data_IF_978951063127
#
_entry.id   IF_978951063127
#
_cell.length_a   1.000
_cell.length_b   1.000
_cell.length_c   1.000
_cell.angle_alpha   90.00
_cell.angle_beta   90.00
_cell.angle_gamma   90.00
#
_symmetry.space_group_name_H-M   'P 1'
#
loop_
_entity.id
_entity.type
_entity.pdbx_description
1 polymer ?
2 polymer ?
3 polymer ?
4 non-polymer ?
5 non-polymer ?
6 water ?
#
# COMPACT_ATOMS: atom_id res chain seq x y z
N UNK A 1 18.89 -9.14 -6.36
CA UNK A 1 18.05 -8.48 -5.38
C UNK A 1 17.37 -9.49 -4.46
N UNK A 2 16.61 -9.01 -3.48
CA UNK A 2 15.92 -9.86 -2.49
C UNK A 2 14.41 -9.68 -2.68
N UNK A 3 13.83 -10.51 -3.53
CA UNK A 3 12.46 -10.33 -4.00
C UNK A 3 11.47 -11.07 -3.11
N UNK A 4 10.20 -10.71 -3.25
CA UNK A 4 9.16 -11.24 -2.37
C UNK A 4 7.89 -11.52 -3.15
N UNK A 5 7.19 -12.56 -2.75
CA UNK A 5 5.84 -12.86 -3.21
C UNK A 5 4.94 -12.78 -1.99
N UNK A 6 3.91 -11.94 -2.05
CA UNK A 6 3.04 -11.80 -0.90
C UNK A 6 1.57 -11.58 -1.25
N UNK A 7 0.72 -12.24 -0.48
CA UNK A 7 -0.72 -12.15 -0.65
C UNK A 7 -1.32 -11.47 0.57
N UNK A 8 -2.30 -10.62 0.34
CA UNK A 8 -2.96 -9.87 1.39
C UNK A 8 -4.46 -10.05 1.24
N UNK A 9 -5.16 -10.13 2.38
CA UNK A 9 -6.59 -10.36 2.30
C UNK A 9 -7.36 -9.57 3.32
N UNK A 10 -8.53 -9.07 2.93
CA UNK A 10 -9.40 -8.33 3.84
C UNK A 10 -10.80 -8.95 3.74
N UNK A 11 -11.38 -9.30 4.89
CA UNK A 11 -12.73 -9.83 4.96
C UNK A 11 -13.51 -8.97 5.94
N UNK A 12 -14.65 -8.44 5.50
CA UNK A 12 -15.43 -7.47 6.27
C UNK A 12 -16.84 -8.02 6.40
N UNK A 13 -17.25 -8.33 7.63
CA UNK A 13 -18.62 -8.81 7.81
C UNK A 13 -19.60 -7.68 7.55
N UNK A 14 -20.76 -8.07 7.06
CA UNK A 14 -21.86 -7.18 6.82
C UNK A 14 -23.17 -7.68 7.43
N UNK A 15 -23.24 -7.54 8.75
CA UNK A 15 -24.26 -8.40 9.29
C UNK A 15 -25.63 -7.83 9.01
N UNK A 16 -26.51 -8.72 8.64
CA UNK A 16 -27.85 -8.35 8.29
C UNK A 16 -28.00 -7.98 6.83
N UNK A 17 -26.87 -7.84 6.14
CA UNK A 17 -26.90 -7.46 4.73
C UNK A 17 -26.20 -8.46 3.84
N UNK A 18 -26.23 -9.73 4.21
CA UNK A 18 -25.59 -10.70 3.41
C UNK A 18 -24.23 -11.14 3.76
N UNK A 19 -23.59 -11.68 2.75
CA UNK A 19 -22.26 -12.25 2.91
C UNK A 19 -21.23 -11.17 3.18
N UNK A 20 -20.10 -11.54 3.81
CA UNK A 20 -18.99 -10.58 3.95
C UNK A 20 -18.43 -10.18 2.59
N UNK A 21 -17.67 -9.10 2.60
CA UNK A 21 -16.89 -8.65 1.46
C UNK A 21 -15.47 -9.18 1.61
N UNK A 22 -14.97 -9.88 0.58
CA UNK A 22 -13.61 -10.40 0.58
C UNK A 22 -12.84 -9.75 -0.57
N UNK A 23 -11.74 -9.06 -0.24
CA UNK A 23 -10.88 -8.48 -1.27
C UNK A 23 -9.47 -8.98 -1.01
N UNK A 24 -8.94 -9.75 -1.95
CA UNK A 24 -7.62 -10.34 -1.85
C UNK A 24 -6.76 -9.78 -2.98
N UNK A 25 -5.48 -9.56 -2.69
CA UNK A 25 -4.54 -9.04 -3.68
C UNK A 25 -3.23 -9.78 -3.54
N UNK A 26 -2.48 -9.84 -4.63
CA UNK A 26 -1.16 -10.44 -4.61
C UNK A 26 -0.12 -9.51 -5.20
N UNK A 27 1.09 -9.58 -4.66
CA UNK A 27 2.17 -8.68 -5.02
C UNK A 27 3.47 -9.47 -5.26
N UNK A 28 4.21 -9.07 -6.28
CA UNK A 28 5.63 -9.38 -6.36
C UNK A 28 6.37 -8.08 -6.08
N UNK A 29 7.20 -8.07 -5.05
CA UNK A 29 7.88 -6.84 -4.61
C UNK A 29 6.80 -5.78 -4.39
N UNK A 30 6.92 -4.60 -4.99
CA UNK A 30 5.97 -3.53 -4.81
C UNK A 30 4.94 -3.46 -5.94
N UNK A 31 4.85 -4.51 -6.75
CA UNK A 31 4.00 -4.55 -7.94
C UNK A 31 2.85 -5.52 -7.74
N UNK A 32 1.61 -5.00 -7.72
CA UNK A 32 0.44 -5.86 -7.62
C UNK A 32 0.25 -6.64 -8.92
N UNK A 33 -0.16 -7.90 -8.83
CA UNK A 33 -0.38 -8.65 -10.06
C UNK A 33 -1.66 -9.45 -10.14
N UNK A 34 -2.37 -9.67 -9.02
CA UNK A 34 -3.65 -10.36 -9.04
C UNK A 34 -4.57 -9.75 -8.01
N UNK A 35 -5.87 -9.94 -8.21
CA UNK A 35 -6.88 -9.61 -7.22
C UNK A 35 -7.99 -10.64 -7.26
N UNK A 36 -8.76 -10.67 -6.18
CA UNK A 36 -10.03 -11.39 -6.12
C UNK A 36 -10.98 -10.53 -5.30
N UNK A 37 -12.13 -10.21 -5.87
CA UNK A 37 -13.11 -9.35 -5.21
C UNK A 37 -14.43 -10.10 -5.22
N UNK A 38 -14.93 -10.45 -4.03
CA UNK A 38 -16.12 -11.27 -3.93
C UNK A 38 -17.39 -10.56 -4.40
N UNK A 39 -17.32 -9.27 -4.61
CA UNK A 39 -18.49 -8.52 -4.99
C UNK A 39 -18.90 -8.43 -6.45
N UNK A 40 -18.37 -9.32 -7.24
CA UNK A 40 -18.82 -9.49 -8.61
C UNK A 40 -19.87 -10.61 -8.64
N UNK A 41 -20.55 -10.72 -9.79
CA UNK A 41 -21.61 -11.72 -9.91
C UNK A 41 -21.05 -13.14 -9.83
N UNK A 42 -20.02 -13.42 -10.63
CA UNK A 42 -19.26 -14.66 -10.55
C UNK A 42 -17.80 -14.25 -10.35
N UNK A 43 -17.38 -14.02 -9.11
CA UNK A 43 -16.03 -13.47 -8.89
C UNK A 43 -14.94 -14.47 -9.24
N UNK A 44 -13.87 -13.95 -9.84
CA UNK A 44 -12.73 -14.75 -10.24
C UNK A 44 -11.46 -14.07 -9.78
N UNK A 45 -10.42 -14.85 -9.55
CA UNK A 45 -9.10 -14.27 -9.40
C UNK A 45 -8.65 -13.77 -10.77
N UNK A 46 -8.21 -12.50 -10.83
CA UNK A 46 -7.99 -11.79 -12.09
C UNK A 46 -6.57 -11.23 -12.15
N UNK A 47 -6.03 -11.08 -13.36
CA UNK A 47 -4.71 -10.46 -13.50
C UNK A 47 -4.77 -8.96 -13.26
N UNK A 48 -3.70 -8.42 -12.66
CA UNK A 48 -3.54 -6.99 -12.50
C UNK A 48 -2.16 -6.51 -12.94
N UNK A 49 -1.39 -7.34 -13.63
CA UNK A 49 -0.12 -6.95 -14.21
C UNK A 49 -0.02 -7.66 -15.55
N UNK A 50 0.54 -7.01 -16.58
CA UNK A 50 0.55 -7.65 -17.90
C UNK A 50 1.29 -8.97 -17.93
N UNK A 51 2.37 -9.13 -17.15
CA UNK A 51 3.21 -10.31 -17.28
C UNK A 51 2.62 -11.57 -16.64
N UNK A 52 1.48 -11.48 -15.95
CA UNK A 52 0.80 -12.68 -15.47
C UNK A 52 -0.34 -13.10 -16.41
N UNK A 53 -0.73 -12.23 -17.33
CA UNK A 53 -1.84 -12.55 -18.24
C UNK A 53 -1.57 -13.80 -19.06
N UNK A 54 -0.30 -14.15 -19.28
CA UNK A 54 0.07 -15.32 -20.09
C UNK A 54 -0.18 -16.64 -19.37
N UNK A 55 -0.49 -16.64 -18.07
CA UNK A 55 -0.76 -17.91 -17.40
C UNK A 55 -2.03 -18.52 -17.98
N UNK A 56 -2.03 -19.84 -18.13
CA UNK A 56 -3.07 -20.51 -18.84
C UNK A 56 -4.36 -20.62 -18.05
N UNK A 57 -5.39 -21.16 -18.70
CA UNK A 57 -6.71 -21.30 -18.06
C UNK A 57 -6.67 -22.10 -16.77
N UNK A 58 -5.83 -23.08 -16.70
CA UNK A 58 -5.75 -23.85 -15.47
C UNK A 58 -5.26 -23.02 -14.28
N UNK A 59 -4.23 -22.15 -14.44
CA UNK A 59 -3.79 -21.26 -13.38
C UNK A 59 -4.95 -20.46 -12.81
N UNK A 60 -5.71 -19.81 -13.68
CA UNK A 60 -6.79 -18.95 -13.20
C UNK A 60 -7.88 -19.76 -12.54
N UNK A 61 -8.16 -20.96 -13.05
CA UNK A 61 -9.10 -21.85 -12.39
C UNK A 61 -8.63 -22.19 -10.97
N UNK A 62 -7.36 -22.55 -10.82
CA UNK A 62 -6.89 -22.96 -9.50
C UNK A 62 -6.81 -21.77 -8.54
N UNK A 63 -6.36 -20.61 -9.01
CA UNK A 63 -6.29 -19.44 -8.12
C UNK A 63 -7.66 -18.93 -7.74
N UNK A 64 -8.66 -19.11 -8.60
CA UNK A 64 -10.03 -18.81 -8.23
C UNK A 64 -10.55 -19.81 -7.20
N UNK A 65 -10.16 -21.06 -7.35
CA UNK A 65 -10.56 -22.07 -6.41
C UNK A 65 -9.97 -21.72 -5.04
N UNK A 66 -8.71 -21.33 -5.05
CA UNK A 66 -7.99 -21.01 -3.84
C UNK A 66 -8.64 -19.84 -3.14
N UNK A 67 -8.94 -18.81 -3.88
CA UNK A 67 -9.59 -17.61 -3.35
C UNK A 67 -10.93 -17.97 -2.71
N UNK A 68 -11.75 -18.78 -3.41
CA UNK A 68 -13.06 -19.11 -2.86
C UNK A 68 -12.96 -19.97 -1.62
N UNK A 69 -11.98 -20.88 -1.55
CA UNK A 69 -11.78 -21.68 -0.35
C UNK A 69 -11.35 -20.80 0.81
N UNK A 70 -10.51 -19.82 0.51
CA UNK A 70 -10.05 -18.88 1.50
C UNK A 70 -11.23 -18.07 2.03
N UNK A 71 -12.10 -17.63 1.14
CA UNK A 71 -13.27 -16.86 1.54
C UNK A 71 -14.22 -17.66 2.42
N UNK A 72 -14.32 -18.95 2.14
CA UNK A 72 -15.16 -19.85 2.91
C UNK A 72 -14.65 -19.88 4.34
N UNK A 73 -13.34 -20.09 4.47
CA UNK A 73 -12.71 -20.12 5.79
C UNK A 73 -12.76 -18.74 6.47
N UNK A 74 -12.49 -17.65 5.74
CA UNK A 74 -12.58 -16.32 6.36
C UNK A 74 -13.98 -16.07 6.90
N UNK A 75 -14.98 -16.52 6.17
CA UNK A 75 -16.37 -16.38 6.59
C UNK A 75 -16.49 -17.05 7.95
N UNK A 76 -16.14 -18.33 8.02
CA UNK A 76 -16.17 -19.07 9.28
C UNK A 76 -15.35 -18.37 10.35
N UNK A 77 -14.17 -17.85 10.00
CA UNK A 77 -13.32 -17.22 11.01
C UNK A 77 -13.97 -15.98 11.59
N UNK A 78 -14.65 -15.18 10.77
CA UNK A 78 -15.31 -13.99 11.30
C UNK A 78 -16.38 -14.37 12.32
N UNK A 79 -16.96 -15.53 12.12
CA UNK A 79 -17.96 -16.06 13.03
C UNK A 79 -17.35 -16.51 14.32
N UNK A 80 -16.32 -17.24 14.18
CA UNK A 80 -15.56 -17.73 15.33
C UNK A 80 -15.05 -16.58 16.18
N UNK A 81 -14.47 -15.55 15.54
CA UNK A 81 -13.87 -14.44 16.28
C UNK A 81 -14.92 -13.67 17.06
N UNK A 82 -16.09 -13.46 16.45
CA UNK A 82 -17.18 -12.79 17.15
C UNK A 82 -17.51 -13.51 18.46
N UNK A 83 -17.51 -14.86 18.41
CA UNK A 83 -17.71 -15.65 19.62
C UNK A 83 -16.54 -15.56 20.61
N UNK A 84 -15.31 -15.68 20.12
CA UNK A 84 -14.13 -15.58 21.00
C UNK A 84 -14.15 -14.30 21.84
N UNK A 85 -14.56 -13.19 21.24
CA UNK A 85 -14.56 -11.90 21.92
C UNK A 85 -15.92 -11.53 22.48
N UNK A 86 -16.88 -12.44 22.41
CA UNK A 86 -18.22 -12.26 22.98
C UNK A 86 -18.83 -10.95 22.49
N UNK A 87 -18.78 -10.74 21.18
CA UNK A 87 -19.26 -9.52 20.55
C UNK A 87 -20.68 -9.70 20.02
N UNK A 88 -21.35 -8.58 19.86
CA UNK A 88 -22.74 -8.54 19.40
C UNK A 88 -22.88 -9.11 17.99
N UNK A 89 -24.05 -9.66 17.70
CA UNK A 89 -24.39 -10.09 16.34
C UNK A 89 -24.43 -8.90 15.38
N UNK A 90 -24.68 -7.71 15.89
CA UNK A 90 -24.75 -6.54 15.05
C UNK A 90 -23.38 -5.86 15.00
N UNK A 91 -23.10 -5.21 13.89
CA UNK A 91 -21.86 -4.48 13.80
C UNK A 91 -20.83 -5.21 12.97
N UNK A 92 -20.18 -4.47 12.08
CA UNK A 92 -19.24 -5.06 11.14
C UNK A 92 -17.87 -5.25 11.78
N UNK A 93 -17.21 -6.36 11.43
CA UNK A 93 -15.85 -6.60 11.90
C UNK A 93 -14.95 -6.94 10.72
N UNK A 94 -13.65 -6.72 10.91
CA UNK A 94 -12.66 -6.92 9.85
C UNK A 94 -11.64 -7.98 10.26
N UNK A 95 -11.39 -8.92 9.36
CA UNK A 95 -10.31 -9.88 9.49
C UNK A 95 -9.34 -9.64 8.34
N UNK A 96 -8.04 -9.62 8.63
CA UNK A 96 -7.02 -9.43 7.61
C UNK A 96 -5.93 -10.48 7.77
N UNK A 97 -5.36 -10.90 6.65
CA UNK A 97 -4.24 -11.82 6.72
C UNK A 97 -3.21 -11.39 5.70
N UNK A 98 -2.01 -11.89 5.85
CA UNK A 98 -0.93 -11.67 4.89
C UNK A 98 0.04 -12.84 4.98
N UNK A 99 0.57 -13.25 3.86
CA UNK A 99 1.50 -14.37 3.85
C UNK A 99 2.35 -14.31 2.58
N UNK A 100 3.56 -14.86 2.67
CA UNK A 100 4.41 -14.95 1.50
C UNK A 100 5.85 -15.27 1.86
N UNK A 101 6.69 -15.24 0.82
CA UNK A 101 8.08 -15.64 0.93
C UNK A 101 8.98 -14.56 0.37
N UNK A 102 10.17 -14.41 0.97
CA UNK A 102 11.24 -13.61 0.39
C UNK A 102 12.30 -14.53 -0.18
N UNK A 103 12.73 -14.25 -1.41
CA UNK A 103 13.78 -15.00 -2.05
C UNK A 103 15.11 -14.31 -1.79
N UNK A 104 16.08 -15.06 -1.28
CA UNK A 104 17.35 -14.49 -0.89
C UNK A 104 18.27 -14.38 -2.08
N UNK A 105 19.19 -13.42 -2.06
CA UNK A 105 20.16 -13.27 -3.17
C UNK A 105 20.91 -14.56 -3.47
N UNK A 106 20.92 -15.48 -2.51
CA UNK A 106 21.48 -16.81 -2.69
C UNK A 106 20.46 -17.81 -3.24
N UNK A 107 19.31 -17.33 -3.71
CA UNK A 107 18.35 -18.22 -4.33
C UNK A 107 17.58 -19.14 -3.40
N UNK A 108 17.66 -18.94 -2.09
CA UNK A 108 16.95 -19.80 -1.15
C UNK A 108 15.97 -18.97 -0.32
N UNK A 109 15.11 -19.67 0.42
CA UNK A 109 14.13 -19.01 1.28
C UNK A 109 14.84 -18.16 2.32
N UNK A 110 14.70 -16.85 2.20
CA UNK A 110 15.32 -15.93 3.15
C UNK A 110 14.43 -15.64 4.35
N UNK A 111 13.12 -15.55 4.13
CA UNK A 111 12.20 -15.20 5.19
C UNK A 111 10.81 -15.64 4.76
N UNK A 112 9.99 -16.02 5.74
CA UNK A 112 8.61 -16.38 5.48
C UNK A 112 7.68 -15.60 6.38
N UNK A 113 6.47 -15.39 5.91
CA UNK A 113 5.48 -14.63 6.63
C UNK A 113 4.11 -15.27 6.59
N UNK A 114 3.38 -15.16 7.69
CA UNK A 114 2.00 -15.61 7.83
C UNK A 114 1.45 -14.92 9.06
N UNK A 115 0.67 -13.90 8.84
CA UNK A 115 0.14 -13.05 9.92
C UNK A 115 -1.35 -12.72 9.75
N UNK A 116 -2.04 -12.51 10.86
CA UNK A 116 -3.47 -12.20 10.83
C UNK A 116 -3.79 -11.12 11.86
N UNK A 117 -4.84 -10.36 11.58
CA UNK A 117 -5.27 -9.28 12.46
C UNK A 117 -6.79 -9.27 12.51
N UNK A 118 -7.33 -8.86 13.65
CA UNK A 118 -8.77 -8.74 13.82
C UNK A 118 -9.08 -7.31 14.28
N UNK A 119 -10.02 -6.67 13.60
CA UNK A 119 -10.37 -5.27 13.84
C UNK A 119 -9.13 -4.38 13.99
N UNK A 120 -8.16 -4.59 13.10
CA UNK A 120 -7.01 -3.72 13.02
C UNK A 120 -5.88 -3.99 13.99
N UNK A 121 -5.98 -5.05 14.81
CA UNK A 121 -4.97 -5.39 15.81
C UNK A 121 -4.34 -6.74 15.48
N UNK A 122 -3.02 -6.84 15.67
CA UNK A 122 -2.33 -8.14 15.56
C UNK A 122 -3.11 -9.21 16.29
N UNK A 123 -3.26 -10.38 15.66
CA UNK A 123 -3.96 -11.51 16.26
C UNK A 123 -3.03 -12.71 16.43
N UNK A 124 -2.50 -13.28 15.35
CA UNK A 124 -1.58 -14.41 15.44
C UNK A 124 -0.62 -14.33 14.26
N UNK A 125 0.63 -14.66 14.51
CA UNK A 125 1.64 -14.56 13.46
C UNK A 125 2.57 -15.76 13.57
N UNK A 126 3.06 -16.20 12.43
CA UNK A 126 4.09 -17.23 12.40
C UNK A 126 5.43 -16.63 12.83
N UNK A 127 6.10 -17.30 13.76
CA UNK A 127 7.42 -16.88 14.19
C UNK A 127 8.38 -16.88 13.01
N UNK A 128 9.43 -16.05 13.11
CA UNK A 128 10.42 -15.96 12.05
C UNK A 128 11.08 -17.30 11.77
N UNK A 129 11.17 -18.16 12.78
CA UNK A 129 11.81 -19.45 12.52
C UNK A 129 10.92 -20.40 11.72
N UNK A 130 9.65 -20.04 11.53
CA UNK A 130 8.68 -20.78 10.73
C UNK A 130 8.29 -22.11 11.39
N UNK A 131 8.51 -22.24 12.69
CA UNK A 131 8.25 -23.47 13.43
C UNK A 131 7.10 -23.35 14.42
N UNK A 132 6.67 -22.13 14.75
CA UNK A 132 5.79 -21.92 15.88
C UNK A 132 5.07 -20.59 15.70
N UNK A 133 4.07 -20.34 16.55
CA UNK A 133 3.16 -19.21 16.44
C UNK A 133 3.34 -18.24 17.60
N UNK A 134 2.97 -17.01 17.35
CA UNK A 134 2.89 -16.00 18.37
C UNK A 134 1.49 -15.45 18.48
N UNK A 135 0.88 -15.58 19.64
CA UNK A 135 -0.52 -15.24 19.85
C UNK A 135 -0.62 -13.94 20.65
N UNK A 136 -1.47 -13.01 20.17
CA UNK A 136 -1.56 -11.70 20.81
C UNK A 136 -2.31 -11.75 22.15
N UNK A 137 -3.26 -12.66 22.29
CA UNK A 137 -4.12 -12.64 23.47
C UNK A 137 -4.68 -14.03 23.68
N UNK A 138 -5.58 -14.17 24.65
CA UNK A 138 -6.07 -15.50 24.97
C UNK A 138 -6.94 -16.09 23.86
N UNK A 139 -7.62 -15.25 23.08
CA UNK A 139 -8.37 -15.78 21.95
C UNK A 139 -7.44 -16.35 20.89
N UNK A 140 -6.40 -15.61 20.54
CA UNK A 140 -5.44 -16.13 19.57
C UNK A 140 -4.71 -17.35 20.12
N UNK A 141 -4.56 -17.45 21.45
CA UNK A 141 -3.98 -18.67 22.01
C UNK A 141 -4.82 -19.89 21.67
N UNK A 142 -6.14 -19.73 21.59
CA UNK A 142 -6.97 -20.87 21.19
C UNK A 142 -6.72 -21.26 19.75
N UNK A 143 -6.60 -20.26 18.86
CA UNK A 143 -6.20 -20.54 17.48
C UNK A 143 -4.85 -21.25 17.44
N UNK A 144 -3.89 -20.77 18.23
CA UNK A 144 -2.57 -21.39 18.28
C UNK A 144 -2.65 -22.87 18.63
N UNK A 145 -3.48 -23.22 19.62
CA UNK A 145 -3.59 -24.63 19.99
C UNK A 145 -4.16 -25.47 18.84
N UNK A 146 -5.15 -24.94 18.11
CA UNK A 146 -5.68 -25.69 16.97
C UNK A 146 -4.66 -25.83 15.85
N UNK A 147 -3.91 -24.76 15.54
CA UNK A 147 -2.93 -24.83 14.47
C UNK A 147 -1.75 -25.72 14.85
N UNK A 148 -1.41 -25.80 16.13
CA UNK A 148 -0.43 -26.80 16.55
C UNK A 148 -0.98 -28.20 16.38
N UNK A 149 -2.26 -28.38 16.69
CA UNK A 149 -2.88 -29.71 16.60
C UNK A 149 -2.94 -30.21 15.17
N UNK A 150 -3.13 -29.31 14.18
CA UNK A 150 -3.12 -29.72 12.78
C UNK A 150 -1.75 -29.55 12.13
N UNK A 151 -0.73 -29.21 12.91
CA UNK A 151 0.66 -29.07 12.41
C UNK A 151 0.71 -28.13 11.19
N UNK A 152 0.00 -27.02 11.33
CA UNK A 152 -0.13 -26.06 10.24
C UNK A 152 1.19 -25.38 9.93
N UNK A 153 1.99 -25.11 10.98
CA UNK A 153 3.26 -24.41 10.75
C UNK A 153 4.13 -25.19 9.77
N UNK A 154 4.22 -26.51 9.96
CA UNK A 154 5.03 -27.35 9.08
C UNK A 154 4.46 -27.40 7.67
N UNK A 155 3.13 -27.45 7.56
CA UNK A 155 2.50 -27.50 6.26
C UNK A 155 2.66 -26.18 5.52
N UNK A 156 2.51 -25.06 6.22
CA UNK A 156 2.70 -23.79 5.54
C UNK A 156 4.17 -23.56 5.18
N UNK A 157 5.09 -23.99 6.04
CA UNK A 157 6.51 -23.86 5.72
C UNK A 157 6.85 -24.59 4.43
N UNK A 158 6.24 -25.76 4.22
CA UNK A 158 6.49 -26.50 2.98
C UNK A 158 6.04 -25.70 1.76
N UNK A 159 4.93 -24.98 1.87
CA UNK A 159 4.53 -24.06 0.80
C UNK A 159 5.58 -22.98 0.60
N UNK A 160 6.05 -22.37 1.70
CA UNK A 160 7.03 -21.30 1.61
C UNK A 160 8.34 -21.79 1.02
N UNK A 161 8.76 -22.97 1.41
CA UNK A 161 10.02 -23.53 0.96
C UNK A 161 10.06 -24.03 -0.48
N UNK A 162 8.90 -24.33 -1.01
CA UNK A 162 8.82 -24.87 -2.33
C UNK A 162 8.09 -24.05 -3.35
N UNK A 163 6.74 -24.36 -3.47
CA UNK A 163 6.01 -23.62 -4.48
C UNK A 163 6.00 -22.08 -4.39
N UNK A 164 5.99 -21.52 -3.19
CA UNK A 164 6.02 -20.06 -3.10
C UNK A 164 7.22 -19.51 -3.85
N UNK A 165 8.38 -20.12 -3.64
CA UNK A 165 9.59 -19.65 -4.30
C UNK A 165 9.57 -20.00 -5.79
N UNK A 166 9.06 -21.18 -6.12
CA UNK A 166 8.97 -21.60 -7.50
C UNK A 166 8.18 -20.58 -8.32
N UNK A 167 6.99 -20.25 -7.85
CA UNK A 167 6.14 -19.27 -8.54
C UNK A 167 6.78 -17.89 -8.54
N UNK A 168 7.42 -17.50 -7.44
CA UNK A 168 8.10 -16.22 -7.41
C UNK A 168 9.18 -16.13 -8.50
N UNK A 169 9.99 -17.18 -8.64
CA UNK A 169 11.02 -17.14 -9.67
C UNK A 169 10.40 -17.03 -11.05
N UNK A 170 9.29 -17.74 -11.27
CA UNK A 170 8.64 -17.69 -12.57
C UNK A 170 8.09 -16.30 -12.88
N UNK A 171 7.43 -15.67 -11.90
CA UNK A 171 6.98 -14.29 -12.06
C UNK A 171 8.14 -13.36 -12.37
N UNK A 172 9.23 -13.46 -11.61
CA UNK A 172 10.37 -12.57 -11.82
C UNK A 172 10.92 -12.70 -13.23
N UNK A 173 10.94 -13.93 -13.76
CA UNK A 173 11.39 -14.14 -15.13
C UNK A 173 10.40 -13.55 -16.13
N UNK A 174 9.11 -13.86 -15.98
CA UNK A 174 8.14 -13.42 -16.96
C UNK A 174 7.96 -11.90 -16.96
N UNK A 175 8.16 -11.25 -15.81
CA UNK A 175 8.08 -9.81 -15.79
C UNK A 175 9.44 -9.14 -15.62
N UNK A 176 10.51 -9.80 -16.05
CA UNK A 176 11.85 -9.28 -15.71
C UNK A 176 12.06 -7.87 -16.24
N UNK A 177 11.43 -7.52 -17.36
CA UNK A 177 11.67 -6.21 -17.97
C UNK A 177 11.17 -5.06 -17.11
N UNK A 178 10.19 -5.29 -16.26
CA UNK A 178 9.74 -4.28 -15.30
C UNK A 178 10.11 -4.63 -13.86
N UNK A 179 9.88 -5.88 -13.45
CA UNK A 179 10.14 -6.27 -12.06
C UNK A 179 11.61 -6.14 -11.69
N UNK A 180 12.52 -6.47 -12.63
CA UNK A 180 13.94 -6.52 -12.31
C UNK A 180 14.68 -5.29 -12.80
N UNK A 181 13.96 -4.22 -13.04
CA UNK A 181 14.54 -2.98 -13.49
C UNK A 181 14.33 -1.91 -12.47
N UNK A 182 15.38 -1.44 -11.82
CA UNK A 182 15.27 -0.40 -10.80
C UNK A 182 15.18 0.97 -11.48
N UNK A 183 13.99 1.56 -11.48
CA UNK A 183 13.74 2.88 -12.04
C UNK A 183 14.25 3.93 -11.04
N UNK A 184 15.28 4.69 -11.43
CA UNK A 184 15.84 5.66 -10.48
C UNK A 184 14.89 6.83 -10.31
N UNK A 185 14.98 7.55 -9.21
CA UNK A 185 14.15 8.75 -9.07
C UNK A 185 14.67 9.84 -9.99
N UNK A 186 13.75 10.52 -10.67
CA UNK A 186 14.06 11.81 -11.26
C UNK A 186 13.95 12.86 -10.15
N UNK A 187 15.01 13.64 -9.95
CA UNK A 187 15.08 14.51 -8.79
C UNK A 187 15.29 15.97 -9.17
N UNK A 188 14.76 16.86 -8.34
CA UNK A 188 15.00 18.29 -8.51
C UNK A 188 14.56 19.00 -7.24
N UNK A 189 14.99 20.25 -7.12
CA UNK A 189 14.67 21.10 -5.97
C UNK A 189 13.92 22.32 -6.48
N UNK A 190 12.79 22.63 -5.86
CA UNK A 190 12.05 23.84 -6.18
C UNK A 190 12.13 24.81 -5.01
N UNK A 191 11.81 26.07 -5.29
CA UNK A 191 12.05 27.17 -4.36
C UNK A 191 10.77 27.98 -4.26
N UNK A 192 10.28 28.18 -3.04
CA UNK A 192 8.99 28.82 -2.81
C UNK A 192 9.12 29.84 -1.69
N UNK A 193 9.19 31.12 -2.02
CA UNK A 193 9.31 32.16 -0.99
C UNK A 193 8.16 32.10 0.02
N UNK A 194 8.52 32.19 1.29
CA UNK A 194 7.54 32.18 2.38
C UNK A 194 7.35 33.59 2.95
N UNK A 195 8.34 34.46 2.83
CA UNK A 195 8.25 35.84 3.29
C UNK A 195 9.36 36.61 2.61
N UNK A 196 9.53 37.87 3.03
CA UNK A 196 10.62 38.67 2.50
C UNK A 196 11.98 38.21 2.98
N UNK A 197 12.05 37.26 3.94
CA UNK A 197 13.36 36.79 4.35
C UNK A 197 13.49 35.28 4.49
N UNK A 198 12.45 34.50 4.15
CA UNK A 198 12.53 33.05 4.21
C UNK A 198 11.89 32.40 2.99
N UNK A 199 12.30 31.17 2.72
CA UNK A 199 11.78 30.44 1.57
C UNK A 199 11.81 28.95 1.83
N UNK A 200 10.91 28.22 1.17
CA UNK A 200 10.85 26.77 1.27
C UNK A 200 11.58 26.15 0.09
N UNK A 201 12.55 25.30 0.38
CA UNK A 201 13.17 24.41 -0.60
C UNK A 201 12.48 23.06 -0.53
N UNK A 202 11.98 22.58 -1.66
CA UNK A 202 11.30 21.28 -1.70
C UNK A 202 12.07 20.36 -2.63
N UNK A 203 12.53 19.24 -2.09
CA UNK A 203 13.33 18.28 -2.83
C UNK A 203 12.43 17.13 -3.27
N UNK A 204 12.41 16.88 -4.58
CA UNK A 204 11.50 15.92 -5.18
C UNK A 204 12.25 14.68 -5.64
N UNK A 205 11.64 13.52 -5.39
CA UNK A 205 12.05 12.25 -6.02
C UNK A 205 10.82 11.65 -6.68
N UNK A 206 10.87 11.48 -8.01
CA UNK A 206 9.70 11.11 -8.78
C UNK A 206 10.00 9.93 -9.69
N UNK A 207 9.00 9.06 -9.87
CA UNK A 207 9.04 7.97 -10.84
C UNK A 207 9.96 6.82 -10.48
N UNK A 208 10.19 6.55 -9.19
CA UNK A 208 11.16 5.53 -8.82
C UNK A 208 10.48 4.22 -8.48
N UNK A 209 11.24 3.14 -8.65
CA UNK A 209 10.80 1.81 -8.31
C UNK A 209 12.06 1.00 -8.00
N UNK A 210 12.08 0.25 -6.88
CA UNK A 210 10.98 -0.02 -5.96
C UNK A 210 10.71 1.14 -5.00
N UNK A 211 9.83 0.92 -4.01
CA UNK A 211 9.34 2.03 -3.20
C UNK A 211 10.38 2.51 -2.20
N UNK A 212 11.26 1.62 -1.74
CA UNK A 212 12.22 1.98 -0.70
C UNK A 212 13.11 3.14 -1.15
N UNK A 213 13.13 4.20 -0.35
CA UNK A 213 13.96 5.36 -0.69
C UNK A 213 14.26 6.09 0.61
N UNK A 214 15.37 6.81 0.63
CA UNK A 214 15.63 7.76 1.69
C UNK A 214 15.85 9.14 1.07
N UNK A 215 15.30 10.18 1.73
CA UNK A 215 15.41 11.55 1.25
C UNK A 215 15.49 12.44 2.49
N UNK A 216 16.61 13.13 2.66
CA UNK A 216 16.82 13.96 3.84
C UNK A 216 17.46 15.27 3.42
N UNK A 217 17.38 16.25 4.32
CA UNK A 217 18.02 17.55 4.13
C UNK A 217 19.16 17.71 5.11
N UNK A 218 20.20 18.41 4.66
CA UNK A 218 21.32 18.79 5.51
C UNK A 218 21.58 20.28 5.37
N UNK A 219 22.04 20.88 6.47
CA UNK A 219 22.53 22.26 6.49
C UNK A 219 23.98 22.22 6.94
N UNK A 220 24.88 22.74 6.09
CA UNK A 220 26.32 22.65 6.33
C UNK A 220 26.72 21.23 6.71
N UNK A 221 26.19 20.24 5.99
CA UNK A 221 26.54 18.86 6.22
C UNK A 221 25.97 18.22 7.47
N UNK A 222 25.11 18.91 8.19
CA UNK A 222 24.47 18.38 9.39
C UNK A 222 23.00 18.09 9.08
N UNK A 223 22.51 16.96 9.59
CA UNK A 223 21.14 16.54 9.37
C UNK A 223 20.16 17.58 9.92
N UNK A 224 19.15 17.92 9.12
CA UNK A 224 18.17 18.94 9.47
C UNK A 224 16.90 18.30 10.00
N UNK A 225 16.55 18.60 11.25
CA UNK A 225 15.36 18.04 11.87
C UNK A 225 14.34 19.10 12.26
N UNK A 226 14.68 20.37 12.11
CA UNK A 226 13.77 21.47 12.41
C UNK A 226 13.33 22.13 11.12
N UNK A 227 12.17 22.79 11.17
CA UNK A 227 11.66 23.56 10.04
C UNK A 227 11.45 22.69 8.79
N UNK A 228 11.05 21.42 8.94
CA UNK A 228 10.96 20.50 7.82
C UNK A 228 9.57 19.88 7.72
N UNK A 229 9.27 19.37 6.52
CA UNK A 229 8.15 18.43 6.34
C UNK A 229 8.54 17.41 5.29
N UNK A 230 8.36 16.13 5.61
CA UNK A 230 8.50 15.07 4.63
C UNK A 230 7.16 14.38 4.44
N UNK A 231 6.83 14.02 3.22
CA UNK A 231 5.63 13.24 2.99
C UNK A 231 6.05 11.78 2.83
N UNK A 232 5.18 10.87 3.22
CA UNK A 232 5.42 9.45 3.09
C UNK A 232 5.41 9.11 1.61
N UNK A 233 6.27 8.20 1.20
CA UNK A 233 6.32 7.71 -0.18
C UNK A 233 4.93 7.34 -0.65
N UNK A 234 4.58 7.77 -1.86
CA UNK A 234 3.21 7.64 -2.33
C UNK A 234 3.22 7.14 -3.78
N UNK A 235 2.19 6.40 -4.18
CA UNK A 235 2.17 5.85 -5.54
C UNK A 235 1.84 6.92 -6.58
N UNK A 236 2.54 6.88 -7.70
CA UNK A 236 2.24 7.79 -8.79
C UNK A 236 1.02 7.34 -9.58
N UNK A 237 0.68 6.05 -9.54
CA UNK A 237 -0.42 5.51 -10.31
C UNK A 237 0.01 4.78 -11.56
N UNK A 238 1.29 4.84 -11.90
CA UNK A 238 1.84 4.16 -13.08
C UNK A 238 2.76 3.01 -12.70
N UNK A 239 2.73 2.59 -11.44
CA UNK A 239 3.64 1.57 -10.96
C UNK A 239 4.87 2.09 -10.27
N UNK A 240 5.13 3.41 -10.32
CA UNK A 240 6.28 3.99 -9.64
C UNK A 240 5.78 4.84 -8.48
N UNK A 241 6.72 5.45 -7.78
CA UNK A 241 6.45 6.14 -6.52
C UNK A 241 7.05 7.54 -6.53
N UNK A 242 6.59 8.34 -5.58
CA UNK A 242 6.99 9.73 -5.37
C UNK A 242 7.31 9.96 -3.90
N UNK A 243 8.15 10.95 -3.64
CA UNK A 243 8.37 11.41 -2.27
C UNK A 243 8.95 12.81 -2.36
N UNK A 244 8.62 13.66 -1.39
CA UNK A 244 9.36 14.92 -1.30
C UNK A 244 9.62 15.30 0.15
N UNK A 245 10.61 16.16 0.32
CA UNK A 245 10.97 16.70 1.61
C UNK A 245 11.24 18.20 1.46
N UNK A 246 10.72 19.00 2.38
CA UNK A 246 10.84 20.45 2.29
C UNK A 246 11.45 21.00 3.57
N UNK A 247 12.19 22.11 3.43
CA UNK A 247 12.83 22.78 4.56
C UNK A 247 12.68 24.29 4.37
N UNK A 248 12.34 24.99 5.45
CA UNK A 248 12.26 26.45 5.43
C UNK A 248 13.63 27.02 5.80
N UNK A 249 14.16 27.89 4.94
CA UNK A 249 15.55 28.35 5.06
C UNK A 249 15.56 29.88 5.01
N UNK A 250 16.62 30.49 5.55
CA UNK A 250 16.77 31.95 5.41
C UNK A 250 17.16 32.32 3.98
N UNK A 251 16.45 33.29 3.42
CA UNK A 251 16.75 33.77 2.08
C UNK A 251 18.19 34.26 2.02
N UNK A 252 18.88 33.88 0.95
CA UNK A 252 20.30 34.11 0.83
C UNK A 252 21.18 33.01 1.38
N UNK A 253 20.62 32.04 2.09
CA UNK A 253 21.41 30.94 2.64
C UNK A 253 21.06 29.59 2.00
N UNK A 254 20.41 29.60 0.83
CA UNK A 254 19.94 28.37 0.19
C UNK A 254 21.07 27.40 -0.12
N UNK A 255 22.25 27.91 -0.45
CA UNK A 255 23.33 27.03 -0.89
C UNK A 255 23.99 26.29 0.27
N UNK A 256 23.68 26.63 1.51
CA UNK A 256 24.13 25.80 2.61
C UNK A 256 23.34 24.50 2.74
N UNK A 257 22.24 24.37 2.01
CA UNK A 257 21.34 23.23 2.18
C UNK A 257 21.49 22.25 1.03
N UNK A 258 21.54 20.95 1.37
CA UNK A 258 21.68 19.88 0.40
C UNK A 258 20.65 18.79 0.69
N UNK A 259 20.05 18.29 -0.38
CA UNK A 259 19.13 17.16 -0.31
C UNK A 259 19.90 15.89 -0.65
N UNK A 260 19.62 14.82 0.08
CA UNK A 260 20.35 13.56 -0.02
C UNK A 260 19.37 12.44 -0.33
N UNK A 261 19.56 11.76 -1.45
CA UNK A 261 18.62 10.77 -1.94
C UNK A 261 19.38 9.47 -2.18
N UNK A 262 18.85 8.38 -1.64
CA UNK A 262 19.44 7.07 -1.86
C UNK A 262 18.34 6.11 -2.32
N UNK A 263 18.66 5.31 -3.34
CA UNK A 263 17.67 4.43 -3.96
C UNK A 263 18.41 3.38 -4.77
N UNK A 264 17.81 2.18 -4.87
CA UNK A 264 18.50 1.10 -5.58
C UNK A 264 18.89 1.52 -6.99
N UNK A 265 18.10 2.39 -7.62
CA UNK A 265 18.39 2.86 -8.96
C UNK A 265 19.48 3.92 -9.08
N UNK A 266 20.10 4.32 -7.98
CA UNK A 266 21.16 5.33 -7.98
C UNK A 266 22.46 4.68 -7.54
N UNK A 267 23.48 4.62 -8.42
CA UNK A 267 24.74 3.94 -8.04
C UNK A 267 25.40 4.55 -6.82
N UNK A 268 25.45 5.87 -6.72
CA UNK A 268 25.93 6.54 -5.52
C UNK A 268 24.80 7.30 -4.85
N UNK A 269 24.90 7.56 -3.55
CA UNK A 269 23.98 8.51 -2.93
C UNK A 269 24.07 9.84 -3.67
N UNK A 270 22.92 10.48 -3.84
CA UNK A 270 22.82 11.68 -4.63
C UNK A 270 22.73 12.88 -3.71
N UNK A 271 23.52 13.89 -4.01
CA UNK A 271 23.50 15.09 -3.24
C UNK A 271 23.03 16.16 -4.19
N UNK A 272 21.97 16.87 -3.81
CA UNK A 272 21.44 17.92 -4.64
C UNK A 272 21.19 19.24 -3.94
N UNK A 273 21.17 20.30 -4.71
CA UNK A 273 20.88 21.63 -4.23
C UNK A 273 19.98 22.41 -5.13
N UNK A 274 19.43 23.47 -4.62
CA UNK A 274 18.65 24.34 -5.48
C UNK A 274 19.57 25.02 -6.49
N UNK A 275 19.12 25.09 -7.74
CA UNK A 275 19.92 25.64 -8.83
C UNK A 275 19.12 26.75 -9.50
N UNK A 276 19.30 28.01 -9.05
CA UNK A 276 18.56 29.11 -9.67
C UNK A 276 18.98 29.23 -11.12
N UNK B 1 -10.25 -3.50 19.39
CA UNK B 1 -10.38 -2.83 18.10
C UNK B 1 -9.61 -1.52 18.11
N UNK B 2 -9.54 -0.88 16.94
CA UNK B 2 -8.80 0.36 16.76
C UNK B 2 -9.33 1.01 15.48
N UNK B 3 -9.70 2.29 15.56
CA UNK B 3 -10.12 3.03 14.38
C UNK B 3 -9.07 4.08 14.07
N UNK B 4 -8.78 4.28 12.77
CA UNK B 4 -7.73 5.21 12.35
C UNK B 4 -8.25 6.17 11.30
N UNK B 5 -7.90 7.45 11.46
CA UNK B 5 -8.35 8.52 10.59
C UNK B 5 -7.48 8.57 9.33
N UNK B 6 -8.08 8.60 8.14
CA UNK B 6 -7.30 8.60 6.90
C UNK B 6 -6.40 9.83 6.76
N UNK B 7 -5.22 9.58 6.20
CA UNK B 7 -4.30 10.62 5.82
C UNK B 7 -4.80 10.87 4.38
N UNK B 8 -4.60 12.07 3.84
CA UNK B 8 -5.07 12.43 2.51
C UNK B 8 -3.99 13.23 1.81
N UNK B 9 -3.57 12.78 0.63
CA UNK B 9 -2.69 13.56 -0.23
C UNK B 9 -3.34 13.69 -1.61
N UNK B 10 -3.36 14.91 -2.16
CA UNK B 10 -3.86 15.15 -3.50
C UNK B 10 -2.72 15.72 -4.34
N UNK B 11 -2.51 15.14 -5.52
CA UNK B 11 -1.32 15.45 -6.30
C UNK B 11 -1.52 14.90 -7.71
N UNK B 12 -0.61 15.28 -8.59
CA UNK B 12 -0.68 14.79 -9.97
C UNK B 12 0.38 13.72 -10.17
N UNK B 13 0.12 12.84 -11.14
CA UNK B 13 1.09 11.80 -11.45
C UNK B 13 2.40 12.39 -11.97
N UNK B 14 2.32 13.37 -12.86
CA UNK B 14 3.47 14.03 -13.43
C UNK B 14 3.46 15.51 -13.05
N UNK B 15 4.62 16.17 -13.05
CA UNK B 15 4.65 17.62 -12.80
C UNK B 15 3.64 18.32 -13.68
N UNK B 16 2.83 19.20 -13.11
CA UNK B 16 1.70 19.74 -13.87
C UNK B 16 2.16 20.81 -14.85
N UNK B 17 1.52 20.80 -16.03
CA UNK B 17 1.75 21.84 -17.04
C UNK B 17 0.40 22.21 -17.64
N UNK B 18 0.08 23.50 -17.67
CA UNK B 18 -1.21 23.91 -18.21
C UNK B 18 -1.35 23.43 -19.66
N UNK B 19 -2.49 22.83 -19.96
CA UNK B 19 -2.76 22.32 -21.29
C UNK B 19 -2.19 20.94 -21.58
N UNK B 20 -1.46 20.35 -20.63
CA UNK B 20 -0.87 19.04 -20.85
C UNK B 20 -1.64 17.98 -20.06
N UNK B 21 -2.23 16.99 -20.73
CA UNK B 21 -3.00 15.98 -20.01
C UNK B 21 -2.16 15.26 -18.96
N UNK B 22 -2.82 14.82 -17.90
CA UNK B 22 -2.15 14.35 -16.70
C UNK B 22 -3.15 13.47 -15.96
N UNK B 23 -2.76 13.01 -14.78
CA UNK B 23 -3.65 12.28 -13.89
C UNK B 23 -3.68 12.99 -12.54
N UNK B 24 -4.89 13.18 -12.01
CA UNK B 24 -5.13 13.75 -10.68
C UNK B 24 -5.31 12.61 -9.69
N UNK B 25 -4.48 12.60 -8.64
CA UNK B 25 -4.46 11.52 -7.66
C UNK B 25 -4.97 12.01 -6.31
N UNK B 26 -5.73 11.16 -5.64
CA UNK B 26 -6.02 11.34 -4.21
C UNK B 26 -5.64 10.03 -3.51
N UNK B 27 -4.62 10.10 -2.68
CA UNK B 27 -4.09 8.93 -1.98
C UNK B 27 -4.59 9.00 -0.54
N UNK B 28 -5.48 8.08 -0.17
CA UNK B 28 -5.96 7.98 1.21
C UNK B 28 -5.27 6.79 1.85
N UNK B 29 -4.71 6.99 3.05
CA UNK B 29 -3.89 5.95 3.64
C UNK B 29 -4.02 5.98 5.15
N UNK B 30 -3.62 4.87 5.78
CA UNK B 30 -3.58 4.80 7.22
C UNK B 30 -4.94 4.80 7.90
N UNK B 31 -5.99 4.36 7.20
CA UNK B 31 -7.31 4.37 7.81
C UNK B 31 -7.78 2.96 8.17
N UNK B 32 -8.77 2.92 9.07
CA UNK B 32 -9.36 1.66 9.54
C UNK B 32 -10.65 2.03 10.29
N UNK B 33 -11.77 1.37 9.96
CA UNK B 33 -11.94 0.24 9.02
C UNK B 33 -11.92 0.66 7.55
N UNK B 34 -12.28 -0.25 6.63
CA UNK B 34 -11.97 -0.07 5.22
C UNK B 34 -13.01 0.73 4.43
N UNK B 35 -14.27 0.78 4.86
CA UNK B 35 -15.25 1.57 4.12
C UNK B 35 -14.84 3.05 4.10
N UNK B 36 -14.81 3.65 2.92
CA UNK B 36 -14.41 5.05 2.78
C UNK B 36 -15.01 5.58 1.50
N UNK B 37 -15.33 6.88 1.49
CA UNK B 37 -15.88 7.56 0.33
C UNK B 37 -14.89 8.64 -0.08
N UNK B 38 -14.43 8.59 -1.33
CA UNK B 38 -13.43 9.54 -1.81
C UNK B 38 -13.92 10.16 -3.11
N UNK B 39 -13.97 11.47 -3.18
CA UNK B 39 -14.36 12.14 -4.41
C UNK B 39 -13.30 13.13 -4.86
N UNK B 40 -13.08 13.17 -6.12
CA UNK B 40 -12.28 14.23 -6.73
C UNK B 40 -13.22 15.33 -7.20
N UNK B 41 -12.85 16.57 -6.90
CA UNK B 41 -13.69 17.72 -7.14
C UNK B 41 -13.01 18.64 -8.13
N UNK B 42 -13.78 19.14 -9.10
CA UNK B 42 -13.31 20.13 -10.06
C UNK B 42 -14.19 21.35 -9.87
N UNK B 43 -13.57 22.45 -9.43
CA UNK B 43 -14.31 23.65 -9.07
C UNK B 43 -15.48 23.33 -8.15
N UNK B 44 -15.23 22.47 -7.15
CA UNK B 44 -16.25 22.11 -6.19
C UNK B 44 -17.22 21.03 -6.61
N UNK B 45 -17.25 20.65 -7.89
CA UNK B 45 -18.16 19.64 -8.38
C UNK B 45 -17.49 18.28 -8.46
N UNK B 46 -18.23 17.23 -8.13
CA UNK B 46 -17.72 15.89 -8.17
C UNK B 46 -17.39 15.43 -9.57
N UNK B 47 -16.20 14.90 -9.76
CA UNK B 47 -15.79 14.41 -11.07
C UNK B 47 -16.27 12.97 -11.28
N UNK B 48 -16.78 12.70 -12.48
CA UNK B 48 -17.01 11.33 -12.90
C UNK B 48 -15.72 10.72 -13.41
N UNK B 49 -15.81 9.45 -13.81
CA UNK B 49 -14.69 8.72 -14.40
C UNK B 49 -13.52 8.55 -13.42
N UNK B 50 -13.80 8.55 -12.12
CA UNK B 50 -12.78 8.35 -11.11
C UNK B 50 -12.65 6.86 -10.82
N UNK B 51 -11.43 6.34 -10.96
CA UNK B 51 -11.14 4.94 -10.66
C UNK B 51 -10.28 4.84 -9.41
N UNK B 52 -10.10 3.62 -8.92
CA UNK B 52 -9.30 3.45 -7.71
C UNK B 52 -8.61 2.09 -7.72
N UNK B 53 -7.55 2.02 -6.93
CA UNK B 53 -6.78 0.78 -6.79
C UNK B 53 -7.60 -0.25 -5.99
N UNK B 54 -7.10 -1.48 -5.99
CA UNK B 54 -7.69 -2.52 -5.16
C UNK B 54 -7.25 -2.35 -3.71
N UNK B 55 -8.18 -2.52 -2.81
CA UNK B 55 -7.90 -2.40 -1.39
C UNK B 55 -6.69 -3.20 -0.90
N UNK B 56 -5.77 -2.47 -0.28
CA UNK B 56 -4.56 -3.05 0.26
C UNK B 56 -4.29 -2.42 1.62
N UNK B 57 -3.26 -2.90 2.30
CA UNK B 57 -2.91 -2.39 3.59
C UNK B 57 -1.44 -2.44 3.92
N UNK B 58 -1.05 -1.64 4.88
CA UNK B 58 0.34 -1.49 5.26
C UNK B 58 0.68 -2.42 6.42
N UNK B 59 1.90 -2.29 6.94
CA UNK B 59 2.38 -3.22 7.95
C UNK B 59 1.62 -3.12 9.26
N UNK B 60 1.07 -1.94 9.59
CA UNK B 60 0.25 -1.81 10.79
C UNK B 60 -1.21 -2.17 10.54
N UNK B 61 -1.54 -2.73 9.38
CA UNK B 61 -2.84 -3.25 8.98
C UNK B 61 -3.78 -2.13 8.52
N UNK B 62 -3.34 -0.88 8.51
CA UNK B 62 -4.19 0.20 8.04
C UNK B 62 -4.22 0.21 6.51
N UNK B 63 -5.37 0.58 5.98
CA UNK B 63 -5.65 0.47 4.56
C UNK B 63 -5.14 1.68 3.79
N UNK B 64 -4.92 1.48 2.49
CA UNK B 64 -4.65 2.60 1.59
C UNK B 64 -5.28 2.31 0.24
N UNK B 65 -5.66 3.39 -0.44
CA UNK B 65 -6.30 3.36 -1.74
C UNK B 65 -5.82 4.57 -2.52
N UNK B 66 -5.56 4.39 -3.81
CA UNK B 66 -5.30 5.48 -4.72
C UNK B 66 -6.54 5.68 -5.59
N UNK B 67 -7.10 6.89 -5.56
CA UNK B 67 -8.15 7.30 -6.49
C UNK B 67 -7.54 8.21 -7.54
N UNK B 68 -7.96 8.06 -8.79
CA UNK B 68 -7.29 8.82 -9.83
C UNK B 68 -8.22 9.05 -11.02
N UNK B 69 -7.95 10.12 -11.76
CA UNK B 69 -8.72 10.40 -12.96
C UNK B 69 -7.90 11.28 -13.89
N UNK B 70 -8.21 11.24 -15.17
CA UNK B 70 -7.53 12.05 -16.15
C UNK B 70 -7.91 13.50 -15.94
N UNK B 71 -6.97 14.39 -16.14
CA UNK B 71 -7.23 15.80 -16.07
C UNK B 71 -6.17 16.59 -16.87
N UNK B 72 -6.53 17.79 -17.25
CA UNK B 72 -5.67 18.65 -17.99
C UNK B 72 -5.70 19.95 -17.25
N UNK B 73 -4.67 20.25 -16.48
CA UNK B 73 -4.69 21.46 -15.68
C UNK B 73 -4.69 22.70 -16.55
N UNK B 74 -5.29 23.76 -16.03
CA UNK B 74 -5.21 25.07 -16.67
C UNK B 74 -5.20 26.12 -15.57
N UNK B 75 -5.06 27.38 -15.97
CA UNK B 75 -4.89 28.43 -14.96
C UNK B 75 -6.17 28.72 -14.19
N UNK B 76 -7.33 28.27 -14.67
CA UNK B 76 -8.62 28.65 -14.11
C UNK B 76 -9.23 27.62 -13.18
N UNK B 77 -8.90 26.34 -13.33
CA UNK B 77 -9.62 25.29 -12.63
C UNK B 77 -8.94 24.94 -11.32
N UNK B 78 -9.75 24.73 -10.28
CA UNK B 78 -9.29 24.32 -8.96
C UNK B 78 -9.75 22.89 -8.69
N UNK B 79 -8.87 22.11 -8.07
CA UNK B 79 -9.12 20.71 -7.82
C UNK B 79 -8.95 20.43 -6.34
N UNK B 80 -9.71 19.46 -5.86
CA UNK B 80 -9.67 19.07 -4.45
C UNK B 80 -10.03 17.59 -4.35
N UNK B 81 -9.84 17.04 -3.15
CA UNK B 81 -10.24 15.69 -2.80
C UNK B 81 -11.09 15.78 -1.55
N UNK B 82 -12.24 15.10 -1.55
CA UNK B 82 -13.18 15.12 -0.42
C UNK B 82 -13.40 13.71 0.08
N UNK B 83 -13.20 13.50 1.38
CA UNK B 83 -13.14 12.16 1.97
C UNK B 83 -14.13 12.08 3.12
N UNK B 84 -14.93 11.01 3.14
CA UNK B 84 -15.78 10.66 4.26
C UNK B 84 -15.36 9.31 4.83
N UNK B 85 -15.34 9.23 6.16
CA UNK B 85 -14.92 8.02 6.88
C UNK B 85 -15.59 8.06 8.24
N UNK B 86 -15.78 6.89 8.83
CA UNK B 86 -16.47 6.84 10.12
C UNK B 86 -15.74 7.68 11.17
N UNK B 87 -14.41 7.76 11.07
CA UNK B 87 -13.62 8.53 12.03
C UNK B 87 -13.76 10.04 11.85
N UNK B 88 -14.34 10.49 10.74
CA UNK B 88 -14.39 11.91 10.42
C UNK B 88 -15.78 12.45 10.71
N UNK B 89 -15.85 13.59 11.41
CA UNK B 89 -17.13 14.24 11.61
C UNK B 89 -17.41 15.13 10.41
N UNK B 90 -18.11 14.59 9.42
CA UNK B 90 -18.34 15.30 8.19
C UNK B 90 -17.18 15.11 7.23
N UNK B 91 -17.35 15.54 5.99
CA UNK B 91 -16.30 15.35 4.98
C UNK B 91 -15.07 16.23 5.23
N UNK B 92 -13.91 15.69 4.87
CA UNK B 92 -12.65 16.41 4.95
C UNK B 92 -12.18 16.64 3.52
N UNK B 93 -11.91 17.89 3.19
CA UNK B 93 -11.55 18.31 1.84
C UNK B 93 -10.12 18.85 1.84
N UNK B 94 -9.32 18.39 0.88
CA UNK B 94 -7.94 18.83 0.73
C UNK B 94 -7.79 19.38 -0.69
N UNK B 95 -7.34 20.62 -0.79
CA UNK B 95 -7.19 21.28 -2.09
C UNK B 95 -5.89 20.83 -2.74
N UNK B 96 -5.94 20.63 -4.05
CA UNK B 96 -4.73 20.38 -4.81
C UNK B 96 -3.86 21.62 -4.82
N UNK B 97 -2.56 21.42 -4.57
CA UNK B 97 -1.55 22.47 -4.58
C UNK B 97 -0.46 22.03 -5.56
N UNK B 98 -0.25 22.83 -6.61
CA UNK B 98 0.67 22.46 -7.69
C UNK B 98 2.10 22.29 -7.21
N UNK B 99 2.46 22.84 -6.06
CA UNK B 99 3.81 22.75 -5.53
C UNK B 99 3.99 21.58 -4.58
N UNK B 100 3.01 20.70 -4.47
CA UNK B 100 3.07 19.59 -3.51
C UNK B 100 2.57 18.26 -4.08
N UNK C 2 -4.92 -20.00 6.96
CA UNK C 2 -5.14 -21.11 7.87
C UNK C 2 -6.39 -21.93 7.62
N UNK C 3 -6.62 -23.04 8.35
CA UNK C 3 -7.77 -23.87 8.08
C UNK C 3 -8.82 -23.70 9.17
N UNK C 4 -8.88 -22.51 9.76
CA UNK C 4 -9.90 -22.23 10.74
C UNK C 4 -9.33 -21.60 11.98
N UNK C 5 -9.75 -20.38 12.29
CA UNK C 5 -9.23 -19.66 13.45
C UNK C 5 -9.93 -20.22 14.70
X LIG D 1 22.06 3.28 -4.26
X LIG E 1 16.99 -5.16 -7.04
X LIG F 1 10.81 -1.26 -12.94
X LIG G 1 1.80 -19.64 -5.63
X LIG G 1 1.02 -19.32 -4.48
X LIG G 1 1.22 -18.95 -6.88
X LIG G 1 1.64 -17.58 -6.92
X LIG H 1 13.37 -4.31 -8.03
X LIG H 1 14.19 -4.24 -6.85
X LIG H 1 14.27 -4.04 -9.22
X LIG H 1 15.39 -4.93 -9.12
X LIG I 1 0.75 -11.26 18.30
X LIG I 1 1.93 -10.48 18.52
X LIG I 1 0.69 -11.84 16.89
X LIG I 1 1.08 -10.86 15.90
X LIG J 1 7.34 0.61 -13.56
X LIG J 1 7.76 0.00 -14.80
X LIG J 1 7.13 -0.46 -12.50
X LIG J 1 8.24 -1.38 -12.52
X LIG K 1 -2.39 -19.24 -2.60
X LIG K 1 -1.25 -19.12 -1.81
X LIG K 1 -2.07 -18.49 -3.84
X LIG K 1 -1.78 -19.50 -4.75
X LIG L 1 12.59 7.30 4.10
X LIG L 1 11.40 7.16 3.30
X LIG L 1 12.96 8.70 4.57
X LIG L 1 14.26 9.23 4.30
X LIG M 1 -17.84 10.48 8.81
X LIG N 1 -15.62 3.09 -1.41
X LIG O 1 0.62 -6.62 7.19
X LIG O 1 1.72 -6.45 6.28
X LIG O 1 1.12 -7.09 8.55
X LIG O 1 2.32 -6.40 8.93
X LIG P 1 -5.38 15.99 5.77
X LIG P 1 -5.34 15.82 7.20
X LIG P 1 -4.06 15.53 5.16
X LIG P 1 -3.76 14.20 5.63
X LIG Q 1 -9.11 20.02 6.69
X LIG Q 1 -8.36 21.09 7.30
X LIG Q 1 -8.35 19.56 5.44
X LIG Q 1 -7.14 18.89 5.82
X LIG R 1 -12.72 14.13 13.61
X LIG R 1 -11.62 14.50 14.46
X LIG R 1 -12.45 14.67 12.22
X LIG R 1 -13.66 15.11 11.62
X LIG S 1 -16.39 -2.19 8.37
X LIG S 1 -16.86 -1.18 9.28
X LIG S 1 -16.00 -1.55 7.04
X LIG S 1 -15.74 -0.15 7.23
X LIG T 1 -14.66 -2.85 1.00
X LIG T 1 -14.15 -1.72 0.31
X LIG T 1 -15.33 -2.45 2.29
X LIG T 1 -14.59 -1.35 2.74
X LIG U 1 -3.61 6.93 10.31
X LIG U 1 -2.73 5.85 10.47
X LIG U 1 -2.97 8.11 9.59
X LIG U 1 -2.01 7.74 8.59
#
# INVERSE_FOLDING_TARGET
GSHSLRYFGTAVSRPGRGEPRFIYVGYVDDTQFVRFDSDAASPRTEPRAPWVEQEGPEYWEEETRRAKARAQTDRADLRTLRGYYNQSEAGSHTLQWMAGCDLGPNGRLLRGYHQSAYDGKDYIALNEDLRSWIAADMAAQNTQRKWEATRYAERFRAYLEGPCLEWLRRYLENGKETLQHADPPKTHVTHHPVSDHEATLRCWALGFYPAEITLTWQRDGEEQTQDIEFVETRPAGDGTFQKWGAVVVPSGEEQRYTCHVQHEGLPEPLTLRWEP
AIQRTPKIQVYSRHPPENGKPNFLNCYVSGFHPSDIEVDLLKNGEKMGKVEHSDLSFSKDWSFYLLYYTEFTPNEKDEYACRVNHVTLSGPRTVKWDRDM
XGGGI
NA NA
NA NA
NA NA
EDO C1 O1 C2 O2
EDO C1 O1 C2 O2
EDO C1 O1 C2 O2
EDO C1 O1 C2 O2
EDO C1 O1 C2 O2
EDO C1 O1 C2 O2
NA NA
NA NA
EDO C1 O1 C2 O2
EDO C1 O1 C2 O2
EDO C1 O1 C2 O2
EDO C1 O1 C2 O2
EDO C1 O1 C2 O2
EDO C1 O1 C2 O2
EDO C1 O1 C2 O2
#
